data_IF_394633568248
#
_entry.id   IF_394633568248
#
_cell.length_a   1.000
_cell.length_b   1.000
_cell.length_c   1.000
_cell.angle_alpha   90.00
_cell.angle_beta   90.00
_cell.angle_gamma   90.00
#
_symmetry.space_group_name_H-M   'P 1'
#
loop_
_entity.id
_entity.type
_entity.pdbx_description
1 polymer ?
#
# COMPACT_ATOMS: atom_id res chain seq x y z
N UNK A 1 -9.57 -16.74 -8.93
CA UNK A 1 -8.01 -16.97 -9.65
C UNK A 1 -7.33 -15.97 -10.08
N UNK A 2 -7.35 -14.89 -10.64
CA UNK A 2 -6.58 -13.83 -11.00
C UNK A 2 -6.78 -12.79 -10.31
N UNK A 3 -7.75 -12.34 -9.51
CA UNK A 3 -7.51 -11.55 -8.16
C UNK A 3 -6.74 -12.48 -7.00
N UNK A 4 -6.27 -14.03 -7.36
CA UNK A 4 -5.50 -15.07 -6.53
C UNK A 4 -3.88 -14.03 -7.34
N UNK A 5 -3.73 -14.09 -8.56
CA UNK A 5 -2.09 -13.15 -8.84
C UNK A 5 -2.11 -11.83 -8.46
N UNK A 6 -2.83 -11.18 -8.38
CA UNK A 6 -2.66 -10.06 -8.52
C UNK A 6 -2.57 -9.46 -6.63
N UNK A 7 -3.08 -10.17 -6.39
CA UNK A 7 -2.90 -9.96 -4.25
C UNK A 7 -1.61 -10.50 -4.28
N UNK A 8 -1.33 -12.02 -5.23
CA UNK A 8 0.17 -12.35 -4.70
C UNK A 8 1.26 -11.57 -4.89
N UNK A 9 1.34 -10.47 -5.67
CA UNK A 9 2.02 -9.55 -6.08
C UNK A 9 2.66 -8.83 -4.68
N UNK A 10 1.27 -8.68 -4.03
CA UNK A 10 1.63 -7.43 -2.92
C UNK A 10 1.83 -8.31 -1.87
N UNK A 11 1.17 -9.82 -1.30
CA UNK A 11 1.49 -10.36 -0.61
C UNK A 11 2.76 -10.83 -0.66
N UNK A 12 3.59 -10.85 -1.16
CA UNK A 12 5.29 -10.99 -1.23
C UNK A 12 5.89 -10.39 -1.44
N UNK A 13 5.23 -8.98 -1.88
CA UNK A 13 6.16 -7.73 -1.97
C UNK A 13 7.23 -7.06 -0.78
N UNK A 14 8.07 -7.16 -1.01
CA UNK A 14 9.18 -6.44 -0.20
C UNK A 14 8.75 -5.31 0.57
N UNK A 15 7.72 -3.91 0.06
CA UNK A 15 7.35 -2.96 0.34
C UNK A 15 6.04 -3.54 1.54
N UNK A 16 6.39 -2.67 2.03
CA UNK A 16 5.00 -2.76 3.48
C UNK A 16 3.69 -1.79 2.64
N UNK A 17 3.13 -3.15 2.35
CA UNK A 17 1.45 -2.75 2.17
C UNK A 17 0.43 -3.20 2.98
N UNK A 18 -0.83 -2.34 3.25
CA UNK A 18 -2.04 -2.45 3.58
C UNK A 18 -3.01 -1.43 2.78
N UNK A 19 -4.41 -1.79 3.11
CA UNK A 19 -5.79 -2.29 2.77
C UNK A 19 -6.15 -1.50 3.83
N UNK A 20 -6.86 -0.11 3.55
CA UNK A 20 -8.05 -0.05 4.24
C UNK A 20 -9.50 0.69 3.95
N UNK A 21 -10.74 0.14 4.52
CA UNK A 21 -11.45 0.97 4.35
C UNK A 21 -12.05 2.99 4.44
N UNK A 22 -13.11 2.77 3.95
CA UNK A 22 -13.48 4.63 4.17
C UNK A 22 -13.44 5.07 5.29
N UNK A 23 -13.22 4.22 6.77
CA UNK A 23 -13.08 4.90 7.76
C UNK A 23 -11.75 4.78 8.27
N UNK A 24 -11.12 4.27 7.58
CA UNK A 24 -9.48 3.67 8.35
C UNK A 24 -9.41 2.70 8.94
N UNK A 25 -9.70 1.68 8.90
CA UNK A 25 -9.67 0.18 9.21
C UNK A 25 -9.14 -0.33 8.55
N UNK A 26 -8.29 -1.24 8.88
CA UNK A 26 -7.03 -2.27 8.10
C UNK A 26 -7.99 -3.37 7.75
N UNK A 27 -8.14 -3.60 6.55
CA UNK A 27 -9.13 -4.80 6.15
C UNK A 27 -8.38 -5.72 5.44
N UNK A 28 -6.79 -5.23 5.17
CA UNK A 28 -5.71 -6.76 4.73
C UNK A 28 -4.54 -6.02 4.64
N UNK A 29 -3.37 -7.15 4.94
CA UNK A 29 -1.98 -6.22 4.60
C UNK A 29 -0.76 -7.88 4.66
N UNK A 30 0.14 -7.29 3.87
CA UNK A 30 0.99 -7.80 3.73
C UNK A 30 2.10 -8.77 4.80
N UNK A 31 2.93 -9.86 4.61
CA UNK A 31 3.63 -9.89 5.88
C UNK A 31 4.62 -9.22 6.02
N UNK A 32 5.26 -8.24 5.37
CA UNK A 32 6.72 -7.16 4.94
C UNK A 32 5.78 -6.57 5.81
N UNK A 33 4.62 -5.62 5.63
CA UNK A 33 3.49 -5.03 6.78
C UNK A 33 3.93 -5.29 8.28
N UNK A 34 3.60 -6.30 8.15
CA UNK A 34 2.93 -7.05 9.54
C UNK A 34 4.79 -7.25 10.05
N UNK A 35 5.63 -7.88 10.15
CA UNK A 35 6.95 -8.27 10.40
C UNK A 35 6.99 -7.11 10.61
N UNK A 36 7.61 -5.75 10.21
CA UNK A 36 7.97 -4.70 9.96
C UNK A 36 7.50 -3.68 11.55
N UNK A 37 6.48 -4.08 11.71
CA UNK A 37 5.78 -3.34 12.86
C UNK A 37 6.03 -4.04 13.88
N UNK A 38 6.09 -5.71 13.83
CA UNK A 38 6.47 -6.58 14.93
C UNK A 38 4.83 -7.41 15.33
N UNK A 39 4.11 -7.04 14.76
CA UNK A 39 2.57 -7.55 14.71
C UNK A 39 2.42 -9.06 13.46
N UNK A 40 1.79 -10.15 14.75
CA UNK A 40 1.23 -11.08 13.87
C UNK A 40 -0.04 -10.20 13.01
N UNK A 41 -0.26 -11.28 11.73
CA UNK A 41 -1.46 -10.39 10.82
C UNK A 41 -2.88 -10.30 11.05
N UNK A 42 -2.88 -11.27 12.56
CA UNK A 42 -4.38 -11.57 12.71
C UNK A 42 -4.50 -10.41 14.06
N UNK A 43 -3.57 -9.43 14.87
CA UNK A 43 -3.36 -9.15 15.33
C UNK A 43 -3.59 -7.40 14.60
N UNK A 44 -3.72 -6.81 13.30
CA UNK A 44 -3.57 -6.01 12.42
C UNK A 44 -4.68 -5.90 11.98
N UNK A 45 -5.28 -6.73 11.74
CA UNK A 45 -7.00 -6.77 10.80
C UNK A 45 -8.12 -6.65 11.53
N UNK A 46 -9.18 -5.45 11.19
CA UNK A 46 -10.03 -4.87 11.68
C UNK A 46 -9.84 -3.77 13.03
N UNK A 47 -8.16 -3.60 12.94
CA UNK A 47 -8.00 -2.27 13.91
C UNK A 47 -7.95 -0.84 12.90
N UNK A 48 -8.15 -0.15 13.78
CA UNK A 48 -8.15 1.49 13.11
C UNK A 48 -6.32 1.60 12.77
N UNK A 49 -5.88 2.72 11.70
CA UNK A 49 -4.49 2.79 11.38
C UNK A 49 -4.09 3.13 12.04
N UNK A 50 -4.77 4.11 12.91
CA UNK A 50 -3.81 4.45 14.38
C UNK A 50 -3.05 4.01 15.49
N UNK A 51 -3.43 2.50 15.42
CA UNK A 51 -2.56 1.79 16.16
C UNK A 51 -1.25 1.54 16.33
N UNK A 52 -1.02 1.98 15.23
CA UNK A 52 0.17 1.89 14.62
C UNK A 52 1.07 3.15 14.03
N UNK A 53 -0.01 4.27 14.98
CA UNK A 53 0.73 5.88 14.92
C UNK A 53 1.12 6.34 16.19
N UNK A 54 1.75 6.59 16.71
CA UNK A 54 1.75 7.40 18.08
C UNK A 54 0.99 8.43 18.05
N UNK A 55 1.05 9.00 18.92
CA UNK A 55 -0.52 10.01 19.62
C UNK A 55 0.08 11.45 18.79
N UNK A 56 1.41 11.64 19.07
CA UNK A 56 2.04 13.15 18.49
C UNK A 56 2.19 12.72 17.26
N UNK A 57 1.95 12.22 16.39
CA UNK A 57 1.83 12.00 15.22
C UNK A 57 0.28 11.80 14.31
N UNK A 58 -0.60 12.16 15.11
CA UNK A 58 -1.83 11.63 15.19
C UNK A 58 -2.96 12.78 14.00
N UNK A 59 -1.79 14.10 14.18
CA UNK A 59 -2.51 15.07 13.34
C UNK A 59 -2.03 14.62 12.26
N UNK A 60 -0.93 14.38 11.55
CA UNK A 60 -0.29 14.25 10.58
C UNK A 60 -1.28 13.05 9.87
N UNK A 61 -1.43 12.39 10.16
CA UNK A 61 -2.35 11.01 10.23
C UNK A 61 -3.57 10.93 9.78
N UNK A 62 -4.25 12.30 10.47
CA UNK A 62 -5.90 12.61 10.32
C UNK A 62 -5.70 13.79 8.61
N UNK A 63 -4.64 14.63 8.43
CA UNK A 63 -4.44 15.36 7.38
C UNK A 63 -4.17 14.48 6.25
N UNK A 64 -3.78 13.32 6.53
CA UNK A 64 -3.39 12.20 5.48
C UNK A 64 -4.75 11.53 4.98
N UNK A 65 -5.00 11.45 5.79
CA UNK A 65 -6.93 10.96 5.30
C UNK A 65 -7.87 11.91 5.20
N UNK A 66 -7.28 13.20 5.40
CA UNK A 66 -8.31 14.59 5.01
C UNK A 66 -8.10 14.34 3.50
N UNK A 67 -6.52 14.55 3.45
CA UNK A 67 -6.07 14.58 1.67
C UNK A 67 -6.85 13.88 0.96
N UNK A 68 -6.56 12.29 1.32
CA UNK A 68 -7.12 10.63 0.42
C UNK A 68 -8.75 11.16 -0.03
N UNK A 69 -9.48 11.47 1.46
CA UNK A 69 -10.79 12.06 0.90
C UNK A 69 -11.01 13.38 -0.29
N UNK A 70 -10.53 13.97 -0.19
CA UNK A 70 -10.30 15.72 -1.02
C UNK A 70 -9.78 15.03 -2.24
N UNK A 71 -8.90 14.46 -2.71
CA UNK A 71 -8.02 14.40 -3.51
C UNK A 71 -7.96 12.88 -4.32
N UNK A 72 -8.60 11.80 -3.49
CA UNK A 72 -8.65 10.48 -4.14
C UNK A 72 -6.95 9.58 -4.01
N UNK A 73 -6.08 10.50 -3.47
CA UNK A 73 -4.76 10.02 -3.38
C UNK A 73 -3.40 10.61 -2.58
N UNK A 74 -2.83 10.11 -2.10
CA UNK A 74 -1.66 10.63 -0.86
C UNK A 74 -0.68 10.01 -1.63
N UNK A 75 0.36 11.43 -1.76
CA UNK A 75 1.74 10.74 -2.44
C UNK A 75 3.14 11.55 -1.17
N UNK A 76 4.39 10.94 -1.29
CA UNK A 76 5.37 11.29 -0.14
C UNK A 76 4.70 11.93 0.53
N UNK A 77 3.90 11.53 1.34
CA UNK A 77 3.39 11.89 2.80
C UNK A 77 4.89 11.32 4.01
N UNK A 78 5.53 11.97 4.84
CA UNK A 78 5.65 11.28 5.79
C UNK A 78 5.45 11.24 6.90
N UNK A 79 5.16 10.15 7.76
CA UNK A 79 4.49 10.17 8.80
C UNK A 79 5.32 9.31 9.80
N UNK A 80 5.35 9.33 11.09
CA UNK A 80 6.09 8.53 12.26
C UNK A 80 5.12 7.68 12.49
N UNK A 81 5.62 6.08 12.22
CA UNK A 81 4.61 5.14 12.31
C UNK A 81 5.35 3.85 13.51
N UNK A 82 4.88 3.31 14.63
CA UNK A 82 4.66 2.97 15.94
C UNK A 82 4.83 1.15 15.36
N UNK A 83 5.89 0.57 15.97
CA UNK A 83 6.18 -0.50 16.29
C UNK A 83 5.53 -1.15 17.34
N UNK A 84 5.04 -2.75 17.84
CA UNK A 84 4.49 -3.75 18.53
C UNK A 84 5.34 -3.40 20.37
N UNK A 85 6.72 -3.00 20.02
CA UNK A 85 7.35 -2.88 20.86
C UNK A 85 7.78 -1.46 21.39
N UNK A 86 7.07 -0.08 20.99
CA UNK A 86 6.83 0.95 21.24
C UNK A 86 7.94 1.52 19.82
N UNK A 87 9.15 1.22 19.76
CA UNK A 87 9.77 1.70 18.97
C UNK A 87 9.25 2.73 17.75
N UNK A 88 9.65 3.45 17.08
CA UNK A 88 9.57 4.37 16.23
C UNK A 88 9.94 3.90 14.63
N UNK A 89 9.55 4.73 13.61
CA UNK A 89 10.32 4.77 12.68
C UNK A 89 9.91 5.79 11.55
N UNK A 90 10.23 6.72 10.93
CA UNK A 90 9.47 7.41 9.64
C UNK A 90 9.80 6.67 8.63
N UNK A 91 8.23 6.48 7.66
CA UNK A 91 7.63 6.13 6.76
C UNK A 91 7.45 7.26 5.86
N UNK A 92 7.60 6.74 4.38
CA UNK A 92 7.00 7.45 3.50
C UNK A 92 5.95 6.96 2.86
N UNK A 93 4.87 7.70 2.98
CA UNK A 93 3.53 6.74 2.61
C UNK A 93 3.02 7.30 1.33
N UNK A 94 2.66 6.14 0.32
CA UNK A 94 1.87 6.31 -0.71
C UNK A 94 0.10 5.68 -0.85
N UNK A 95 -0.80 6.34 -1.36
CA UNK A 95 -1.87 6.00 -1.21
C UNK A 95 -3.13 5.95 -2.38
N UNK A 96 -3.41 5.33 -2.92
CA UNK A 96 -4.59 5.32 -4.31
C UNK A 96 -5.76 4.82 -3.89
N UNK A 97 -6.76 5.39 -4.49
CA UNK A 97 -8.14 4.84 -4.17
C UNK A 97 -8.69 3.67 -4.70
N UNK A 98 -9.12 2.78 -4.03
CA UNK A 98 -10.08 1.79 -4.80
C UNK A 98 -11.51 1.43 -4.58
N UNK A 99 -12.24 1.42 -6.05
CA UNK A 99 -13.51 1.56 -6.23
C UNK A 99 -14.22 0.41 -6.75
N UNK A 100 -15.26 0.06 -5.99
CA UNK A 100 -16.15 -1.10 -6.68
C UNK A 100 -16.61 -0.84 -7.95
N UNK A 101 -17.29 -1.93 -8.81
CA UNK A 101 -17.87 -1.91 -9.86
C UNK A 101 -18.80 -0.53 -10.21
N UNK A 102 -19.53 -0.07 -9.40
CA UNK A 102 -20.48 0.86 -9.59
C UNK A 102 -19.39 2.60 -9.10
N UNK A 103 -17.75 2.24 -8.82
CA UNK A 103 -17.24 3.35 -8.64
C UNK A 103 -17.45 4.11 -7.50
N UNK A 104 -17.91 3.49 -6.45
CA UNK A 104 -18.27 3.97 -5.44
C UNK A 104 -16.88 3.80 -4.19
N UNK A 105 -16.25 4.77 -3.52
CA UNK A 105 -14.78 4.67 -2.75
C UNK A 105 -15.03 3.36 -1.65
N UNK A 106 -14.52 2.58 -2.09
CA UNK A 106 -14.36 1.14 -0.60
C UNK A 106 -13.08 1.16 0.13
N UNK A 107 -12.06 2.03 -0.31
CA UNK A 107 -11.12 1.96 0.28
C UNK A 107 -9.60 2.77 -0.14
N UNK A 108 -8.36 1.74 0.46
CA UNK A 108 -7.39 2.81 -0.45
C UNK A 108 -6.29 1.65 -0.09
N UNK A 109 -5.05 1.13 -1.17
CA UNK A 109 -4.40 0.17 -0.87
C UNK A 109 -3.06 1.59 -0.55
N UNK A 110 -2.33 1.47 0.34
CA UNK A 110 -1.09 2.32 0.57
C UNK A 110 0.13 1.42 0.60
N UNK A 111 1.14 2.02 0.10
CA UNK A 111 2.40 1.65 0.39
C UNK A 111 3.01 2.62 1.41
N UNK A 112 3.95 2.10 1.86
CA UNK A 112 5.01 2.27 2.62
C UNK A 112 6.40 2.22 3.25
N UNK A 113 7.32 3.20 2.88
CA UNK A 113 8.56 3.00 2.46
C UNK A 113 9.27 3.11 4.00
N UNK A 114 10.07 2.72 4.66
CA UNK A 114 10.66 2.42 5.92
C UNK A 114 11.55 3.13 5.63
N UNK A 115 11.91 4.59 6.39
CA UNK A 115 12.99 5.30 5.85
C UNK A 115 14.12 5.12 6.35
N UNK A 116 14.17 4.51 7.64
CA UNK A 116 15.49 4.00 8.18
C UNK A 116 16.29 2.81 7.50
N UNK A 117 15.69 1.94 6.87
CA UNK A 117 16.04 1.39 6.09
C UNK A 117 16.38 0.74 4.43
N UNK A 118 16.17 2.37 4.31
CA UNK A 118 16.29 3.08 2.62
C UNK A 118 18.21 2.39 3.10
N UNK A 119 18.77 2.29 1.33
CA UNK A 119 19.99 1.68 1.13
C UNK A 119 19.93 1.40 -0.18
N UNK A 120 21.57 1.19 -0.69
CA UNK A 120 21.19 1.17 -2.34
C UNK A 120 20.48 -0.29 -2.89
N UNK A 121 21.34 -1.38 -1.76
CA UNK A 121 20.37 -2.60 -1.92
C UNK A 121 18.79 -2.71 -1.82
N UNK A 122 18.20 -2.23 -1.10
CA UNK A 122 17.15 -2.16 -0.55
C UNK A 122 16.08 -1.12 -1.95
N UNK A 123 16.95 -0.27 -2.60
CA UNK A 123 16.62 0.60 -3.48
C UNK A 123 16.08 -0.23 -5.28
N UNK A 124 17.38 -1.30 -5.23
CA UNK A 124 17.35 -2.33 -6.19
C UNK A 124 16.40 -3.42 -6.39
N UNK A 125 16.44 -3.98 -4.80
CA UNK A 125 14.97 -4.41 -4.48
C UNK A 125 13.87 -4.52 -5.11
N UNK A 126 13.54 -3.20 -4.71
CA UNK A 126 12.27 -2.45 -4.76
C UNK A 126 12.44 -1.85 -6.23
N UNK A 127 13.23 -1.75 -7.47
CA UNK A 127 12.89 -1.35 -8.43
C UNK A 127 13.28 -2.25 -9.18
N UNK A 128 13.36 -3.20 -8.94
CA UNK A 128 13.38 -4.80 -9.67
C UNK A 128 11.87 -5.70 -9.70
N UNK A 129 11.56 -5.07 -7.98
CA UNK A 129 10.19 -5.42 -7.91
C UNK A 129 9.11 -5.12 -8.48
N UNK A 130 8.67 -3.45 -8.90
CA UNK A 130 8.05 -3.00 -9.37
C UNK A 130 8.14 -3.10 -10.88
N UNK A 131 9.25 -3.14 -11.28
CA UNK A 131 9.58 -3.84 -12.79
C UNK A 131 8.52 -4.77 -13.36
N UNK A 132 9.13 -5.80 -12.24
CA UNK A 132 8.57 -7.14 -12.59
C UNK A 132 6.99 -6.96 -12.60
N UNK A 133 6.40 -6.50 -11.37
CA UNK A 133 5.34 -6.16 -10.95
C UNK A 133 4.67 -5.30 -12.43
N UNK A 134 5.11 -4.24 -12.66
CA UNK A 134 4.28 -3.87 -13.40
C UNK A 134 4.18 -4.46 -14.97
N UNK A 135 5.19 -5.32 -15.46
CA UNK A 135 5.09 -6.39 -16.51
C UNK A 135 4.11 -7.22 -16.53
N UNK A 136 3.86 -7.89 -15.00
CA UNK A 136 2.80 -8.72 -15.01
C UNK A 136 1.58 -8.53 -15.01
N UNK A 137 1.17 -7.23 -14.58
CA UNK A 137 0.20 -6.35 -14.92
C UNK A 137 -0.17 -5.95 -16.53
N UNK A 138 0.90 -5.65 -17.03
CA UNK A 138 0.81 -5.15 -18.65
C UNK A 138 0.27 -7.01 -19.56
N UNK A 139 0.53 -8.20 -18.51
CA UNK A 139 0.56 -8.93 -19.51
C UNK A 139 -1.12 -9.74 -18.94
N UNK A 140 -1.47 -9.68 -17.78
CA UNK A 140 -2.73 -9.33 -17.53
C UNK A 140 -3.78 -8.72 -18.48
N UNK A 141 -3.34 -7.87 -18.55
CA UNK A 141 -4.47 -6.79 -19.45
C UNK A 141 -4.18 -7.17 -20.67
N UNK A 142 -3.12 -7.65 -21.48
CA UNK A 142 -3.41 -8.03 -22.29
C UNK A 142 -4.07 -9.50 -22.88
N UNK A 143 -4.14 -10.27 -21.96
CA UNK A 143 -4.64 -11.69 -22.01
C UNK A 143 -5.60 -12.38 -21.50
N UNK A 144 -5.69 -11.52 -20.30
CA UNK A 144 -6.76 -11.82 -19.03
C UNK A 144 -7.86 -11.05 -19.04
N UNK A 145 -7.36 -10.09 -18.57
CA UNK A 145 -8.67 -8.88 -18.40
C UNK A 145 -10.03 -8.42 -18.73
N UNK A 146 -10.13 -8.80 -20.12
CA UNK A 146 -11.24 -9.29 -20.37
C UNK A 146 -12.48 -10.23 -20.12
N UNK A 147 -11.76 -11.21 -19.66
CA UNK A 147 -12.29 -12.41 -19.11
C UNK A 147 -12.55 -12.12 -17.71
N UNK A 148 -12.10 -11.44 -16.82
CA UNK A 148 -11.95 -11.49 -15.32
C UNK A 148 -13.72 -10.63 -14.81
N UNK A 149 -14.37 -11.15 -13.98
CA UNK A 149 -15.11 -11.00 -13.40
C UNK A 149 -15.21 -9.37 -12.81
N UNK A 150 -16.45 -8.57 -12.55
CA UNK A 150 -16.21 -7.28 -12.25
C UNK A 150 -15.45 -6.87 -10.45
N UNK A 151 -15.43 -7.62 -9.85
CA UNK A 151 -14.78 -7.34 -8.97
C UNK A 151 -13.24 -7.71 -8.87
N UNK A 152 -12.95 -8.61 -9.80
CA UNK A 152 -11.23 -8.80 -10.02
C UNK A 152 -10.78 -7.92 -11.02
N UNK A 153 -11.77 -7.34 -11.92
CA UNK A 153 -11.68 -5.70 -12.54
C UNK A 153 -10.83 -4.56 -11.72
N UNK A 154 -12.06 -4.78 -10.57
CA UNK A 154 -11.89 -3.63 -10.12
C UNK A 154 -10.43 -3.55 -8.95
N UNK A 155 -10.06 -4.95 -8.62
CA UNK A 155 -8.98 -5.43 -8.00
C UNK A 155 -7.54 -5.05 -8.85
N UNK A 156 -7.77 -5.62 -10.16
CA UNK A 156 -6.42 -4.82 -11.15
C UNK A 156 -6.59 -3.82 -11.57
N UNK A 157 -7.60 -3.08 -11.39
CA UNK A 157 -7.41 -1.74 -11.96
C UNK A 157 -7.12 -0.55 -10.39
N UNK A 158 -6.86 -1.13 -9.17
CA UNK A 158 -6.30 -0.70 -8.04
C UNK A 158 -5.35 -0.70 -8.16
N UNK A 159 -4.58 -1.97 -8.20
CA UNK A 159 -3.40 -2.54 -8.23
C UNK A 159 -2.59 -1.17 -9.38
N UNK A 160 -3.06 -1.60 -10.37
CA UNK A 160 -2.38 -0.69 -11.67
C UNK A 160 -2.19 1.08 -11.27
N UNK A 161 -3.53 1.01 -10.71
CA UNK A 161 -2.92 2.52 -10.08
C UNK A 161 -2.25 3.09 -8.94
N UNK A 162 -1.95 1.89 -8.19
CA UNK A 162 -1.27 1.84 -7.21
C UNK A 162 0.53 2.26 -7.93
N UNK A 163 0.56 0.96 -8.97
CA UNK A 163 1.87 0.75 -9.32
C UNK A 163 2.58 1.74 -10.06
N UNK A 164 1.21 2.49 -10.73
CA UNK A 164 1.41 3.96 -11.69
C UNK A 164 2.07 4.76 -10.46
N UNK A 165 1.56 5.59 -9.72
CA UNK A 165 1.85 5.78 -9.16
C UNK A 165 3.54 5.80 -7.96
N UNK A 166 3.98 4.25 -7.81
CA UNK A 166 4.77 4.07 -6.86
C UNK A 166 5.88 4.41 -8.44
N UNK A 167 5.74 4.12 -9.47
CA UNK A 167 6.43 4.37 -10.96
C UNK A 167 7.13 5.92 -10.98
N UNK A 168 5.98 6.69 -10.27
CA UNK A 168 6.49 8.06 -9.94
C UNK A 168 7.34 8.43 -8.63
N UNK A 169 7.77 7.95 -7.77
CA UNK A 169 8.40 7.95 -6.67
C UNK A 169 10.19 7.74 -6.98
N UNK A 170 10.65 8.82 -6.67
CA UNK A 170 12.44 8.67 -6.79
C UNK A 170 13.06 7.78 -5.24
N UNK A 171 13.22 7.08 -5.62
CA UNK A 171 13.91 5.46 -4.61
C UNK A 171 15.42 6.22 -4.33
N UNK A 172 15.68 6.90 -5.16
CA UNK A 172 17.15 7.21 -4.89
C UNK A 172 17.11 8.57 -3.79
N UNK A 173 16.36 9.23 -3.92
CA UNK A 173 15.94 10.20 -3.26
C UNK A 173 15.66 9.92 -1.48
N UNK A 174 15.17 8.67 -1.48
CA UNK A 174 14.60 8.17 -0.28
C UNK A 174 16.09 7.79 0.76
N UNK A 175 17.24 7.43 0.50
CA UNK A 175 17.95 6.64 1.14
C UNK A 175 19.35 7.49 1.51
#
# INVERSE_FOLDING_TARGET
MIQTEARKILKDAPVMWRRINSIGIILDCNSTYAANLGYAKSEILGKPIFEHVPKNAWEEMNDSLKTWFETGKVTDRKIIFKKQDGSTFQGLLQATSLYDENKNLIGSNTVIFDLSQMNEEKIKEFEKFFKESNFRLEEIKKNEYNQLDENSKSEYNGLKNMFDMLSLVNLHELN
#
